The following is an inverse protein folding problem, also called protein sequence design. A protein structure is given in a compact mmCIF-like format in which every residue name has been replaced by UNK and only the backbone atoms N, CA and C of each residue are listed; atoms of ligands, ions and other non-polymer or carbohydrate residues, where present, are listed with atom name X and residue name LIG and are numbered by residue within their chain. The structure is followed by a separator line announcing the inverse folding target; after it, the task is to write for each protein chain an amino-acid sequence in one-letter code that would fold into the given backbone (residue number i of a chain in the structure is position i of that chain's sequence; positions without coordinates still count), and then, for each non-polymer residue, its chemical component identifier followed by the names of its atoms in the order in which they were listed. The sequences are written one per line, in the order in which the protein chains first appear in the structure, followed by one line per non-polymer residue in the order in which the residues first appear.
data_IF_935741255098
#
_entry.id   IF_935741255098
#
_cell.length_a   1.000
_cell.length_b   1.000
_cell.length_c   1.000
_cell.angle_alpha   90.00
_cell.angle_beta   90.00
_cell.angle_gamma   90.00
#
_symmetry.space_group_name_H-M   'P 1'
#
loop_
_entity.id
_entity.type
_entity.pdbx_description
1 polymer ?
#
# COMPACT_ATOMS: atom_id res chain seq x y z
N UNK A 1 3.84 11.99 1.40
CA UNK A 1 5.09 10.87 2.12
C UNK A 1 4.48 9.58 1.78
N UNK A 2 5.88 8.43 1.92
CA UNK A 2 6.00 7.31 1.56
C UNK A 2 5.10 6.59 2.16
N UNK A 3 3.94 5.71 1.52
CA UNK A 3 3.23 4.18 2.02
C UNK A 3 3.59 3.23 1.51
N UNK A 4 3.99 2.34 2.39
CA UNK A 4 4.43 1.20 2.09
C UNK A 4 3.38 -0.08 1.87
N UNK A 5 3.12 -0.70 0.60
CA UNK A 5 2.10 -2.13 0.94
C UNK A 5 2.99 -3.02 0.99
N UNK A 6 2.06 -4.93 0.54
CA UNK A 6 2.62 -6.15 0.45
C UNK A 6 3.77 -5.53 -0.58
N UNK A 7 4.99 -6.96 -0.28
CA UNK A 7 6.04 -7.35 -1.06
C UNK A 7 7.08 -5.84 -1.63
N UNK A 8 6.80 -5.35 -0.50
CA UNK A 8 7.99 -3.79 -0.41
C UNK A 8 7.37 -2.83 -1.15
N UNK A 9 6.16 -2.97 -2.00
CA UNK A 9 5.68 -1.98 -2.59
C UNK A 9 4.98 -0.25 -2.50
N UNK A 10 6.16 0.20 -2.88
CA UNK A 10 6.15 1.64 -2.13
C UNK A 10 5.65 2.43 -3.57
N UNK A 11 4.53 3.43 -2.35
CA UNK A 11 4.40 4.61 -3.04
C UNK A 11 3.78 5.91 -2.57
N UNK A 12 3.88 7.01 -3.27
CA UNK A 12 3.96 8.51 -2.87
C UNK A 12 2.81 8.98 -2.42
N UNK A 13 2.20 10.03 -1.61
CA UNK A 13 1.08 10.41 -1.31
C UNK A 13 0.85 11.67 -1.33
N UNK A 14 -0.13 12.44 -1.02
CA UNK A 14 0.12 13.56 -0.76
C UNK A 14 -1.19 13.78 0.45
N UNK A 15 -0.51 14.62 1.56
CA UNK A 15 -1.76 14.53 2.85
C UNK A 15 -2.38 15.63 2.63
N UNK A 16 -3.70 16.06 1.56
CA UNK A 16 -4.37 16.77 1.79
C UNK A 16 -5.20 17.85 2.95
N UNK A 17 -5.37 16.83 3.79
CA UNK A 17 -6.14 17.12 4.97
C UNK A 17 -5.69 17.36 6.31
N UNK A 18 -3.82 17.33 5.70
CA UNK A 18 -3.35 17.98 7.27
C UNK A 18 -3.28 17.14 8.61
N UNK A 19 -3.63 15.82 7.84
CA UNK A 19 -3.44 14.99 9.15
C UNK A 19 -2.47 14.59 9.74
N UNK A 20 -2.07 14.42 11.36
CA UNK A 20 -0.97 14.04 12.50
C UNK A 20 -0.70 12.45 12.06
N UNK A 21 0.01 12.32 10.86
CA UNK A 21 0.14 11.02 10.77
C UNK A 21 1.74 10.36 11.07
N UNK A 22 2.16 9.71 11.79
CA UNK A 22 3.42 9.03 11.88
C UNK A 22 4.08 8.37 11.25
N UNK A 23 5.67 8.07 11.30
CA UNK A 23 5.54 6.92 10.53
C UNK A 23 5.23 5.46 11.40
N UNK A 24 4.95 4.43 10.66
CA UNK A 24 4.62 3.18 11.52
C UNK A 24 2.65 3.23 11.44
N UNK A 25 2.10 4.27 10.87
CA UNK A 25 0.68 4.50 11.21
C UNK A 25 -0.18 3.62 9.82
N UNK A 26 -0.95 3.19 10.15
CA UNK A 26 -1.94 2.42 9.15
C UNK A 26 -2.40 3.13 8.38
N UNK A 27 -3.08 3.65 6.90
CA UNK A 27 -3.39 4.68 6.52
C UNK A 27 -4.28 4.35 5.44
N UNK A 28 -5.80 4.83 5.29
CA UNK A 28 -6.42 4.17 3.65
C UNK A 28 -5.89 5.81 2.81
N UNK A 29 -5.47 5.25 1.99
CA UNK A 29 -4.72 5.94 0.81
C UNK A 29 -5.99 5.48 -0.24
N UNK A 30 -5.75 6.53 -1.71
CA UNK A 30 -6.67 6.85 -2.98
C UNK A 30 -6.06 4.96 -3.53
N UNK A 31 -7.22 4.34 -4.27
CA UNK A 31 -7.31 3.40 -5.33
C UNK A 31 -8.49 3.82 -5.67
N UNK A 32 -7.70 3.25 -7.55
CA UNK A 32 -9.13 2.98 -8.86
C UNK A 32 -9.49 1.58 -8.34
N UNK A 33 -10.27 0.96 -8.46
CA UNK A 33 -11.40 1.70 -7.61
C UNK A 33 -11.39 1.83 -6.34
N UNK A 34 -12.16 2.35 -5.39
CA UNK A 34 -12.03 2.43 -3.90
C UNK A 34 -10.95 3.39 -3.36
N UNK A 35 -10.25 2.51 -2.39
CA UNK A 35 -9.73 2.40 -1.24
C UNK A 35 -8.70 1.40 -0.58
N UNK A 36 -7.59 1.73 -1.16
CA UNK A 36 -5.86 0.67 -0.33
C UNK A 36 -5.75 1.03 0.82
N UNK A 37 -4.74 0.19 1.64
CA UNK A 37 -4.54 0.08 3.12
C UNK A 37 -3.26 -0.11 3.24
N UNK A 38 -2.18 0.85 3.76
CA UNK A 38 -0.96 1.16 3.50
C UNK A 38 -0.45 1.02 4.62
N UNK A 39 1.13 1.43 5.41
CA UNK A 39 1.70 1.37 6.48
C UNK A 39 2.64 2.52 6.02
N UNK A 40 2.84 4.03 6.45
CA UNK A 40 3.60 4.87 6.56
C UNK A 40 4.91 4.26 6.93
N UNK A 41 5.60 4.29 5.65
CA UNK A 41 7.27 4.03 6.03
C UNK A 41 8.20 5.73 6.26
N UNK A 42 7.80 6.57 5.18
CA UNK A 42 8.45 7.56 5.67
C UNK A 42 7.97 9.20 5.55
N UNK A 43 8.11 10.23 6.44
CA UNK A 43 7.27 11.48 6.58
C UNK A 43 8.45 12.52 6.53
N UNK A 44 7.68 14.07 5.95
CA UNK A 44 9.14 14.82 6.03
C UNK A 44 9.70 15.03 5.05
N UNK A 45 10.85 15.99 5.06
CA UNK A 45 11.64 16.20 4.33
C UNK A 45 12.48 14.52 3.58
N UNK A 46 12.81 13.82 4.15
CA UNK A 46 13.23 12.59 3.96
C UNK A 46 12.76 11.89 2.50
N UNK A 47 11.09 12.07 2.49
CA UNK A 47 10.13 12.04 1.44
C UNK A 47 10.69 12.29 0.03
N UNK A 48 11.02 13.90 0.23
CA UNK A 48 11.57 14.03 -0.94
C UNK A 48 12.97 13.70 -1.88
N UNK A 49 13.48 13.34 -1.05
CA UNK A 49 14.79 12.46 -1.23
C UNK A 49 14.85 11.39 -1.70
N UNK A 50 13.83 10.50 -1.02
CA UNK A 50 13.28 9.22 -2.22
C UNK A 50 12.67 9.54 -3.24
N UNK A 51 11.82 10.47 -3.41
CA UNK A 51 10.93 10.80 -4.61
C UNK A 51 11.91 10.99 -5.57
N UNK A 52 13.07 11.99 -5.41
CA UNK A 52 14.14 12.58 -6.41
C UNK A 52 14.64 11.33 -6.82
N UNK A 53 15.39 10.68 -5.41
CA UNK A 53 16.26 9.32 -6.17
C UNK A 53 15.62 8.68 -7.39
N UNK A 54 13.93 8.21 -6.97
CA UNK A 54 13.08 7.51 -7.86
C UNK A 54 12.71 8.26 -9.35
N UNK A 55 13.06 9.56 -9.09
CA UNK A 55 13.00 10.72 -10.27
C UNK A 55 11.41 10.95 -10.39
N UNK A 56 10.38 10.79 -9.42
CA UNK A 56 9.18 11.27 -9.03
C UNK A 56 9.17 12.74 -8.68
N UNK A 57 8.05 13.78 -10.01
CA UNK A 57 8.02 14.69 -9.55
C UNK A 57 7.33 14.92 -8.41
N UNK A 58 7.68 16.02 -7.58
CA UNK A 58 6.96 16.22 -6.09
C UNK A 58 5.44 16.88 -6.03
N UNK A 59 5.09 16.92 -7.55
CA UNK A 59 3.92 17.75 -8.20
C UNK A 59 3.64 17.17 -9.00
N UNK A 60 3.62 15.98 -9.24
CA UNK A 60 3.38 14.96 -9.83
C UNK A 60 1.54 15.10 -10.12
N UNK A 61 0.86 15.34 -10.93
CA UNK A 61 -0.34 15.41 -11.52
C UNK A 61 -1.22 14.32 -10.08
N UNK A 62 -0.97 13.17 -10.87
CA UNK A 62 -1.12 11.53 -10.49
C UNK A 62 -0.41 11.51 -8.64
N UNK A 63 -0.42 12.06 -7.97
CA UNK A 63 0.12 11.80 -6.87
C UNK A 63 -1.34 11.53 -6.12
N UNK A 64 -2.21 10.50 -5.94
CA UNK A 64 -2.54 10.15 -5.33
C UNK A 64 -2.60 11.18 -3.42
N UNK A 65 -4.33 10.91 -3.19
CA UNK A 65 -3.78 11.32 -1.84
C UNK A 65 -4.12 10.19 -0.27
N UNK A 66 -3.97 10.91 0.85
CA UNK A 66 -4.35 10.14 2.20
C UNK A 66 -5.73 10.34 2.40
N UNK A 67 -6.68 9.90 2.64
CA UNK A 67 -7.93 10.18 2.84
C UNK A 67 -7.99 10.27 4.37
N UNK A 68 -7.24 8.95 4.99
CA UNK A 68 -7.78 8.80 6.61
C UNK A 68 -6.71 8.07 7.56
N UNK A 69 -6.71 8.06 8.28
CA UNK A 69 -5.96 7.16 9.05
C UNK A 69 -6.95 5.11 8.90
N UNK A 70 -6.02 4.52 8.86
CA UNK A 70 -7.59 3.48 9.03
C UNK A 70 -8.07 2.91 9.82
N UNK A 71 -9.16 2.83 10.01
CA UNK A 71 -10.09 2.32 11.24
C UNK A 71 -9.90 0.47 11.68
N UNK A 72 -10.07 0.29 12.90
CA UNK A 72 -9.74 -1.05 13.10
C UNK A 72 -10.73 -1.84 12.85
N UNK A 73 -11.85 -2.02 11.78
CA UNK A 73 -12.41 -2.45 10.48
C UNK A 73 -11.44 -2.56 9.68
N UNK A 74 -10.88 -1.60 8.81
CA UNK A 74 -9.93 -1.41 8.11
C UNK A 74 -9.21 -2.55 8.02
N UNK A 75 -8.05 -2.65 9.21
CA UNK A 75 -7.03 -3.36 9.65
C UNK A 75 -7.67 -4.70 9.83
N UNK A 76 -8.26 -4.94 10.38
CA UNK A 76 -8.99 -6.58 10.62
C UNK A 76 -8.97 -7.21 9.14
N UNK A 77 -9.66 -6.48 8.50
CA UNK A 77 -9.92 -6.92 7.03
C UNK A 77 -9.22 -7.06 6.40
N UNK A 78 -8.09 -5.63 6.32
CA UNK A 78 -6.72 -6.03 5.67
C UNK A 78 -5.49 -7.41 6.13
N UNK A 79 -5.99 -7.13 7.56
CA UNK A 79 -5.10 -8.38 8.14
C UNK A 79 -5.54 -9.82 7.51
N UNK A 80 -6.76 -10.08 7.55
CA UNK A 80 -7.93 -11.05 7.40
C UNK A 80 -7.65 -11.74 5.73
N UNK A 81 -7.57 -10.54 4.77
CA UNK A 81 -7.42 -10.72 3.27
C UNK A 81 -6.11 -11.31 3.26
N UNK A 82 -5.46 -10.83 4.22
CA UNK A 82 -3.19 -11.13 4.19
C UNK A 82 -3.22 -12.74 4.41
N UNK A 83 -3.75 -12.87 5.61
CA UNK A 83 -3.81 -14.41 5.95
C UNK A 83 -4.07 -15.23 4.54
N UNK A 84 -5.39 -15.13 4.20
CA UNK A 84 -5.78 -16.18 3.07
C UNK A 84 -4.98 -16.18 1.99
N UNK A 85 -3.63 -15.22 1.65
CA UNK A 85 -2.82 -15.30 0.10
C UNK A 85 -2.10 -16.60 0.51
N UNK A 86 -1.56 -16.92 1.64
CA UNK A 86 -0.66 -17.98 1.71
C UNK A 86 -1.68 -19.33 1.29
N UNK A 87 -2.65 -19.79 1.91
CA UNK A 87 -3.63 -21.19 1.24
C UNK A 87 -4.23 -20.78 -0.17
N UNK A 88 -4.31 -19.67 -0.32
CA UNK A 88 -4.80 -19.61 -1.78
C UNK A 88 -3.41 -19.99 -2.78
N UNK A 89 -2.51 -19.35 -2.53
CA UNK A 89 -0.94 -20.15 -3.81
C UNK A 89 -0.65 -21.37 -3.26
N UNK A 90 -0.85 -22.17 -2.52
CA UNK A 90 -0.76 -23.81 -2.17
C UNK A 90 -1.84 -24.01 -3.07
N UNK A 91 -3.02 -24.00 -2.90
CA UNK A 91 -3.73 -24.32 -3.54
C UNK A 91 -3.91 -24.06 -4.96
N UNK A 92 -3.57 -22.99 -5.27
CA UNK A 92 -2.98 -22.12 -6.85
C UNK A 92 -2.28 -23.23 -7.40
N UNK A 93 -1.25 -23.57 -6.63
CA UNK A 93 -0.08 -24.33 -7.17
C UNK A 93 -0.37 -25.91 -7.44
N UNK A 94 -1.11 -26.28 -6.52
CA UNK A 94 -1.49 -27.63 -7.01
C UNK A 94 -2.79 -28.06 -8.40
N UNK A 95 -3.67 -26.70 -8.40
CA UNK A 95 -3.98 -26.30 -9.23
C UNK A 95 -3.57 -26.32 -10.76
N UNK A 96 -2.71 -26.03 -10.72
CA UNK A 96 -1.56 -25.66 -12.00
C UNK A 96 -1.12 -26.94 -12.05
N UNK A 97 -0.46 -27.67 -11.38
CA UNK A 97 0.13 -28.81 -11.61
C UNK A 97 -0.86 -30.34 -12.07
N UNK A 98 -2.37 -29.65 -11.09
CA UNK A 98 -3.29 -30.78 -11.72
C UNK A 98 -3.40 -30.36 -13.18
N UNK A 99 -3.62 -29.57 -14.00
CA UNK A 99 -3.91 -29.03 -15.53
C UNK A 99 -2.61 -29.36 -16.03
N UNK A 100 -1.73 -29.96 -16.19
CA UNK A 100 -0.31 -29.52 -16.64
C UNK A 100 0.12 -28.55 -17.04
N UNK A 101 -0.35 -27.41 -16.58
CA UNK A 101 -0.30 -25.94 -17.14
C UNK A 101 1.40 -25.53 -16.76
N UNK A 102 2.31 -24.42 -17.38
CA UNK A 102 3.44 -24.15 -16.88
C UNK A 102 2.83 -23.06 -16.14
N UNK A 103 4.41 -22.78 -14.67
CA UNK A 103 4.30 -21.87 -13.83
C UNK A 103 4.74 -20.61 -14.62
#
# INVERSE_FOLDING_TARGET
MEVRFKNGRKCFYKNTKKLSICIGDIVAVEASPGHDIGVVSLTGELVKVHMRKKNVAIDHPDTKQIYRKATQKDIDIWTTAREKEQEVQKKSRLIISRLGLKM
#
